data_IF_425764557042
#
_entry.id   IF_425764557042
#
_cell.length_a   1.000
_cell.length_b   1.000
_cell.length_c   1.000
_cell.angle_alpha   90.00
_cell.angle_beta   90.00
_cell.angle_gamma   90.00
#
_symmetry.space_group_name_H-M   'P 1'
#
loop_
_entity.id
_entity.type
_entity.pdbx_description
1 polymer ?
#
# COMPACT_ATOMS: atom_id res chain seq x y z
N UNK A 1 -5.94 5.64 4.19
CA UNK A 1 -6.34 6.42 5.74
C UNK A 1 -5.68 7.54 5.08
N UNK A 2 -6.97 8.71 5.29
CA UNK A 2 -6.87 9.89 5.05
C UNK A 2 -5.36 10.73 5.31
N UNK A 3 -4.61 10.66 5.99
CA UNK A 3 -3.66 10.88 7.22
C UNK A 3 -2.32 10.48 6.51
N UNK A 4 -2.01 9.49 5.25
CA UNK A 4 -1.05 9.07 4.58
C UNK A 4 -1.23 9.21 2.79
N UNK A 5 -0.19 10.13 2.68
CA UNK A 5 0.08 10.32 1.51
C UNK A 5 1.35 9.88 0.98
N UNK A 6 1.60 9.58 -0.74
CA UNK A 6 2.83 9.39 -0.69
C UNK A 6 2.96 10.55 -2.14
N UNK A 7 3.78 11.13 -2.33
CA UNK A 7 4.36 11.59 -3.56
C UNK A 7 5.04 11.26 -5.25
N UNK A 8 4.10 11.83 -5.99
CA UNK A 8 4.07 11.32 -7.00
C UNK A 8 5.75 11.42 -7.58
N UNK A 9 6.58 12.44 -7.39
CA UNK A 9 7.84 12.66 -8.09
C UNK A 9 9.07 11.95 -6.91
N UNK A 10 8.83 10.76 -6.14
CA UNK A 10 9.35 10.03 -5.34
C UNK A 10 9.99 8.82 -6.30
N UNK A 11 11.44 9.42 -6.54
CA UNK A 11 12.18 8.57 -6.92
C UNK A 11 12.90 7.34 -6.61
N UNK A 12 12.70 7.28 -5.35
CA UNK A 12 12.40 5.72 -4.61
C UNK A 12 11.58 5.42 -3.33
N UNK A 13 10.81 4.93 -3.04
CA UNK A 13 9.71 3.99 -2.16
C UNK A 13 10.77 3.00 -1.83
N UNK A 14 10.77 2.89 -0.09
CA UNK A 14 11.00 1.82 0.34
C UNK A 14 9.95 1.77 1.88
N UNK A 15 9.68 0.46 1.65
CA UNK A 15 8.29 -0.15 2.09
C UNK A 15 8.65 -1.13 2.70
N UNK A 16 8.77 -0.98 4.15
CA UNK A 16 8.60 -1.91 4.91
C UNK A 16 7.44 -3.01 5.78
N UNK A 17 7.71 -4.27 5.38
CA UNK A 17 6.83 -5.55 6.09
C UNK A 17 7.40 -6.25 7.26
N UNK A 18 6.37 -5.98 8.75
CA UNK A 18 6.98 -7.02 9.43
C UNK A 18 6.33 -8.10 9.37
N UNK A 19 6.55 -9.58 9.33
CA UNK A 19 6.16 -10.85 9.18
C UNK A 19 6.59 -10.96 10.59
N UNK A 20 4.84 -11.00 11.39
CA UNK A 20 4.66 -10.98 13.02
C UNK A 20 4.75 -12.76 13.43
N UNK A 21 4.28 -13.99 12.28
CA UNK A 21 4.30 -15.43 12.47
C UNK A 21 5.77 -15.72 12.28
N UNK A 22 6.99 -15.07 11.98
CA UNK A 22 7.99 -15.74 11.75
C UNK A 22 9.10 -15.18 12.10
N UNK A 23 9.59 -15.18 13.45
CA UNK A 23 10.34 -14.67 14.29
C UNK A 23 10.47 -12.85 14.12
N UNK A 24 9.27 -12.46 14.11
CA UNK A 24 9.24 -10.58 13.91
C UNK A 24 10.35 -9.98 12.18
N UNK A 25 10.40 -11.20 11.55
CA UNK A 25 11.09 -11.10 10.47
C UNK A 25 10.67 -9.40 9.70
N UNK A 26 11.63 -8.86 9.95
CA UNK A 26 11.42 -7.44 8.35
C UNK A 26 12.08 -7.50 7.62
N UNK A 27 10.73 -7.15 6.37
CA UNK A 27 11.10 -7.41 4.87
C UNK A 27 11.11 -6.05 4.72
N UNK A 28 11.90 -5.94 3.39
CA UNK A 28 12.31 -4.45 2.78
C UNK A 28 12.14 -4.42 0.96
N UNK A 29 11.14 -3.72 0.67
CA UNK A 29 11.11 -3.62 -0.79
C UNK A 29 11.42 -2.37 -1.58
N UNK A 30 12.14 -2.15 -2.40
CA UNK A 30 12.59 -0.62 -2.62
C UNK A 30 12.32 -0.21 -4.00
N UNK A 31 12.30 0.72 -4.88
CA UNK A 31 12.08 1.09 -6.36
C UNK A 31 11.62 2.23 -6.62
N UNK A 32 11.44 2.69 -7.66
CA UNK A 32 10.66 3.80 -8.32
C UNK A 32 9.30 3.97 -8.30
N UNK A 33 7.98 5.02 -8.26
CA UNK A 33 6.73 4.70 -8.01
C UNK A 33 5.98 4.17 -9.28
N UNK A 34 6.93 4.29 -10.31
CA UNK A 34 6.16 3.47 -11.75
C UNK A 34 6.49 2.06 -11.78
N UNK A 35 7.46 1.34 -11.00
CA UNK A 35 7.59 0.02 -10.47
C UNK A 35 6.21 -0.61 -9.90
N UNK A 36 5.77 -1.75 -10.77
CA UNK A 36 4.49 -1.90 -10.15
C UNK A 36 4.08 -2.73 -8.81
N UNK A 37 5.06 -3.28 -8.30
CA UNK A 37 5.30 -3.93 -6.76
C UNK A 37 5.04 -2.69 -6.42
N UNK A 38 6.05 -1.83 -6.11
CA UNK A 38 6.03 -0.45 -5.34
C UNK A 38 4.38 0.50 -5.45
N UNK A 39 3.82 0.44 -6.67
CA UNK A 39 2.59 0.98 -7.24
C UNK A 39 1.79 0.50 -6.05
N UNK A 40 1.31 -0.92 -6.42
CA UNK A 40 0.82 -1.89 -5.75
C UNK A 40 0.68 -1.94 -4.38
N UNK A 41 1.86 -1.68 -3.50
CA UNK A 41 2.27 -1.34 -1.95
C UNK A 41 1.67 -0.05 -1.85
N UNK A 42 2.14 0.74 -2.50
CA UNK A 42 1.67 2.11 -2.07
C UNK A 42 0.08 1.91 -2.20
N UNK A 43 -0.47 1.24 -3.16
CA UNK A 43 -2.12 1.60 -3.10
C UNK A 43 -2.67 0.91 -1.69
N UNK A 44 -2.05 -0.71 -1.79
CA UNK A 44 -2.31 -1.53 -0.51
C UNK A 44 -2.21 -0.72 0.85
N UNK A 45 -1.22 0.04 0.97
CA UNK A 45 -1.09 1.05 2.44
C UNK A 45 -2.09 2.15 2.13
N UNK A 46 -2.20 2.59 1.07
CA UNK A 46 -3.42 4.34 0.86
C UNK A 46 -4.46 3.72 1.14
N UNK A 47 -4.89 2.76 0.71
CA UNK A 47 -6.09 2.43 0.46
C UNK A 47 -6.98 1.00 1.37
N UNK A 48 -5.63 0.48 1.90
CA UNK A 48 -6.16 -0.87 2.51
C UNK A 48 -5.98 -2.06 1.22
N UNK A 49 -5.80 -3.13 1.59
CA UNK A 49 -6.31 -4.21 0.90
C UNK A 49 -6.99 -4.24 -0.25
N UNK A 50 -6.84 -4.85 -1.70
CA UNK A 50 -7.81 -5.09 -2.47
C UNK A 50 -9.29 -5.38 -2.29
N UNK A 51 -9.40 -6.01 -1.65
CA UNK A 51 -11.00 -6.85 -0.74
C UNK A 51 -11.86 -5.42 0.27
N UNK A 52 -10.80 -4.16 0.57
CA UNK A 52 -11.13 -3.13 1.85
C UNK A 52 -11.37 -2.14 0.77
N UNK A 53 -10.86 -2.04 -0.38
CA UNK A 53 -10.93 -0.81 -1.43
C UNK A 53 -12.51 -1.52 -2.25
N UNK A 54 -12.80 -2.65 -2.69
CA UNK A 54 -14.57 -3.11 -3.08
C UNK A 54 -15.43 -3.15 -1.83
N UNK A 55 -15.30 -3.08 -0.85
CA UNK A 55 -15.94 -3.34 0.05
C UNK A 55 -16.22 -1.62 0.73
N UNK A 56 -15.61 -0.60 -0.05
CA UNK A 56 -15.85 0.68 0.25
C UNK A 56 -16.85 1.40 -1.16
N UNK A 57 -15.74 1.13 -2.07
CA UNK A 57 -16.69 1.23 -3.37
C UNK A 57 -17.93 0.72 -3.06
N UNK A 58 -18.54 -0.75 -2.70
CA UNK A 58 -19.82 -0.97 -2.37
C UNK A 58 -20.28 -0.15 -1.65
N UNK A 59 -20.28 0.75 -1.18
CA UNK A 59 -21.20 2.07 0.05
C UNK A 59 -21.39 2.80 -0.60
N UNK A 60 -20.93 3.40 -1.77
CA UNK A 60 -20.71 4.85 -1.87
C UNK A 60 -21.73 4.13 -3.45
N UNK A 61 -21.58 3.54 -4.27
CA UNK A 61 -22.73 2.69 -5.09
C UNK A 61 -24.08 1.98 -4.74
N UNK A 62 -24.22 1.93 -3.82
CA UNK A 62 -25.35 1.37 -3.47
C UNK A 62 -26.57 2.18 -3.23
N UNK A 63 -26.68 3.81 -3.51
CA UNK A 63 -27.91 4.88 -3.57
C UNK A 63 -28.25 4.87 -4.97
#
# INVERSE_FOLDING_TARGET
NPNLAVVCDAEQVICADLEKPNNYRMHYISGAIENPIINKAIVDILEGTRPAFDNRDSKYYSY
#
